data_IF_790706289449
#
_entry.id   IF_790706289449
#
_cell.length_a   1.000
_cell.length_b   1.000
_cell.length_c   1.000
_cell.angle_alpha   90.00
_cell.angle_beta   90.00
_cell.angle_gamma   90.00
#
_symmetry.space_group_name_H-M   'P 1'
#
loop_
_entity.id
_entity.type
_entity.pdbx_description
1 polymer ?
#
# COMPACT_ATOMS: atom_id res chain seq x y z
N UNK A 1 6.67 -6.83 14.04
CA UNK A 1 7.30 -8.13 13.16
C UNK A 1 7.94 -7.48 12.36
N UNK A 2 7.04 -6.84 11.14
CA UNK A 2 8.16 -6.33 10.21
C UNK A 2 9.20 -5.29 10.08
N UNK A 3 9.24 -4.60 10.94
CA UNK A 3 10.00 -3.50 11.64
C UNK A 3 11.30 -4.53 11.82
N UNK A 4 11.09 -5.15 12.98
CA UNK A 4 12.25 -5.84 13.79
C UNK A 4 13.26 -6.75 12.14
N UNK A 5 12.89 -7.44 11.80
CA UNK A 5 13.28 -8.22 10.37
C UNK A 5 14.38 -7.19 9.41
N UNK A 6 13.23 -6.51 9.21
CA UNK A 6 13.65 -5.38 8.14
C UNK A 6 15.38 -4.81 8.65
N UNK A 7 15.59 -4.36 10.29
CA UNK A 7 16.04 -3.26 11.21
C UNK A 7 17.91 -4.50 11.49
N UNK A 8 17.84 -5.59 10.90
CA UNK A 8 18.19 -6.43 10.66
C UNK A 8 19.22 -6.52 9.37
N UNK A 9 18.28 -6.05 8.37
CA UNK A 9 19.01 -6.40 7.03
C UNK A 9 19.51 -5.15 6.30
N UNK A 10 19.17 -3.93 6.67
CA UNK A 10 19.50 -2.86 5.74
C UNK A 10 20.17 -2.03 6.86
N UNK A 11 21.23 -1.11 5.87
CA UNK A 11 22.24 -0.41 6.74
C UNK A 11 22.28 1.07 6.91
N UNK A 12 22.58 1.83 7.98
CA UNK A 12 22.00 2.41 8.88
C UNK A 12 21.11 4.01 7.95
N UNK A 13 22.11 4.27 6.99
CA UNK A 13 21.76 5.73 6.21
C UNK A 13 20.09 5.16 5.60
N UNK A 14 19.73 4.27 5.04
CA UNK A 14 18.58 3.91 4.10
C UNK A 14 17.53 3.49 5.64
N UNK A 15 17.84 3.27 6.55
CA UNK A 15 17.41 2.72 7.92
C UNK A 15 16.16 4.09 7.59
N UNK A 16 16.88 5.49 7.78
CA UNK A 16 16.33 6.96 7.99
C UNK A 16 15.12 7.31 7.15
N UNK A 17 15.77 7.36 5.53
CA UNK A 17 14.55 7.50 4.83
C UNK A 17 13.47 6.45 4.67
N UNK A 18 13.58 5.27 4.97
CA UNK A 18 12.83 4.24 5.15
C UNK A 18 12.01 4.60 6.16
N UNK A 19 12.62 4.85 7.63
CA UNK A 19 11.45 5.27 8.55
C UNK A 19 10.44 5.99 8.84
N UNK A 20 10.96 7.43 7.55
CA UNK A 20 10.19 8.11 7.32
C UNK A 20 8.73 7.76 6.26
N UNK A 21 9.12 7.15 6.04
CA UNK A 21 8.10 6.73 4.81
C UNK A 21 7.34 5.67 5.23
N UNK A 22 8.00 4.69 5.99
CA UNK A 22 6.83 3.76 6.73
C UNK A 22 5.60 4.19 7.17
N UNK A 23 5.48 5.25 8.09
CA UNK A 23 4.01 5.20 8.94
C UNK A 23 3.26 6.30 7.66
N UNK A 24 3.51 6.73 6.48
CA UNK A 24 3.00 7.25 5.59
C UNK A 24 2.18 5.87 4.78
N UNK A 25 2.96 5.08 4.21
CA UNK A 25 2.88 3.51 3.84
C UNK A 25 1.65 3.02 4.15
N UNK A 26 2.15 2.65 4.98
CA UNK A 26 1.45 1.83 6.34
C UNK A 26 0.27 2.78 7.05
N UNK A 27 -0.17 4.01 7.24
CA UNK A 27 -0.99 4.87 7.46
C UNK A 27 -1.44 5.20 6.31
N UNK A 28 -1.64 5.43 5.44
CA UNK A 28 -2.62 5.71 4.13
C UNK A 28 -3.27 4.67 3.42
N UNK A 29 -2.54 3.14 3.67
CA UNK A 29 -2.72 2.04 3.13
C UNK A 29 -3.81 1.73 4.15
N UNK A 30 -3.59 1.55 5.42
CA UNK A 30 -4.42 1.19 6.71
C UNK A 30 -5.48 1.65 7.19
N UNK A 31 -6.10 3.25 6.81
CA UNK A 31 -7.09 4.21 6.54
C UNK A 31 -7.97 3.80 5.96
N UNK A 32 -7.09 3.85 4.66
CA UNK A 32 -8.02 3.56 2.93
C UNK A 32 -9.04 2.21 3.05
N UNK A 33 -8.14 1.04 4.05
CA UNK A 33 -8.60 0.28 3.67
C UNK A 33 -9.94 -0.04 5.00
N UNK A 34 -9.69 0.71 6.03
CA UNK A 34 -10.62 0.56 7.44
C UNK A 34 -12.08 1.20 6.90
N UNK A 35 -11.49 2.15 5.87
CA UNK A 35 -12.57 3.16 5.57
C UNK A 35 -13.72 2.21 4.39
N UNK A 36 -12.92 1.64 3.38
CA UNK A 36 -13.77 0.72 2.36
C UNK A 36 -14.72 -0.53 3.28
N UNK A 37 -13.98 -0.97 4.31
CA UNK A 37 -14.48 -1.95 5.09
C UNK A 37 -15.93 -1.66 5.50
N UNK A 38 -15.84 -0.53 6.37
CA UNK A 38 -17.17 -0.24 7.40
C UNK A 38 -17.79 0.55 6.25
N UNK A 39 -17.78 0.89 5.13
CA UNK A 39 -18.92 1.05 3.88
C UNK A 39 -19.47 0.00 3.52
N UNK A 40 -18.56 -1.16 3.70
CA UNK A 40 -19.07 -2.43 3.01
C UNK A 40 -20.28 -3.28 4.12
N UNK A 41 -19.43 -2.89 5.30
CA UNK A 41 -20.21 -3.42 6.50
C UNK A 41 -21.49 -2.98 6.81
N UNK A 42 -21.54 -1.42 6.75
CA UNK A 42 -22.41 -0.33 6.61
C UNK A 42 -23.70 -0.99 6.13
N UNK A 43 -23.25 -0.88 3.89
CA UNK A 43 -24.14 -1.34 2.91
C UNK A 43 -24.48 -3.04 3.51
N UNK A 44 -23.74 -4.15 3.94
CA UNK A 44 -24.81 -5.33 4.30
C UNK A 44 -25.21 -5.17 5.44
N UNK A 45 -25.32 -4.77 6.78
CA UNK A 45 -26.08 -4.49 7.43
C UNK A 45 -27.11 -3.37 6.88
N UNK A 46 -27.75 -3.28 6.13
CA UNK A 46 -28.72 -2.37 5.63
C UNK A 46 -29.46 -3.10 4.91
N UNK A 47 -28.83 -3.66 3.89
CA UNK A 47 -29.50 -4.54 2.93
C UNK A 47 -29.74 -5.72 3.02
N UNK A 48 -29.01 -6.67 3.81
CA UNK A 48 -28.71 -7.63 4.00
C UNK A 48 -28.65 -8.39 5.97
N UNK A 49 -29.40 -9.84 5.69
CA UNK A 49 -29.70 -10.36 7.56
C UNK A 49 -27.81 -10.75 7.28
N UNK A 50 -27.05 -10.76 8.39
CA UNK A 50 -26.20 -11.53 9.05
C UNK A 50 -26.39 -13.26 8.62
N UNK A 51 -24.98 -13.77 8.08
CA UNK A 51 -25.19 -14.95 7.20
C UNK A 51 -25.68 -15.20 6.19
N UNK A 52 -26.52 -14.47 5.45
CA UNK A 52 -27.19 -14.73 4.17
C UNK A 52 -26.28 -13.45 3.37
N UNK A 53 -26.04 -13.37 2.31
CA UNK A 53 -24.89 -12.72 1.16
C UNK A 53 -26.72 -11.99 -0.13
N UNK A 54 -26.34 -10.72 -0.17
CA UNK A 54 -27.68 -10.23 -0.98
C UNK A 54 -27.32 -10.46 -2.58
N UNK A 55 -28.08 -10.81 -3.37
CA UNK A 55 -27.98 -11.62 -4.72
C UNK A 55 -27.49 -10.85 -5.31
N UNK A 56 -27.13 -9.50 -5.19
CA UNK A 56 -25.40 -9.25 -6.39
C UNK A 56 -24.12 -9.58 -6.04
N UNK A 57 -24.16 -9.83 -4.47
CA UNK A 57 -22.66 -10.54 -4.11
C UNK A 57 -22.77 -11.72 -3.60
N UNK A 58 -23.32 -12.70 -3.71
CA UNK A 58 -23.24 -14.36 -4.21
C UNK A 58 -21.96 -15.40 -4.43
N UNK A 59 -21.11 -13.98 -5.43
CA UNK A 59 -19.65 -14.76 -5.71
C UNK A 59 -18.59 -14.48 -4.43
N UNK A 60 -18.54 -15.58 -3.40
CA UNK A 60 -17.53 -15.54 -2.81
C UNK A 60 -16.09 -15.67 -2.68
N UNK A 61 -15.25 -15.09 -4.19
CA UNK A 61 -14.24 -14.66 -4.78
C UNK A 61 -14.53 -14.24 -6.04
N UNK A 62 -14.57 -12.73 -5.74
CA UNK A 62 -14.72 -11.55 -7.00
C UNK A 62 -13.15 -12.26 -8.08
N UNK A 63 -13.76 -11.90 -9.30
CA UNK A 63 -12.33 -11.19 -10.12
C UNK A 63 -11.81 -10.65 -9.63
N UNK A 64 -10.52 -9.86 -9.77
CA UNK A 64 -9.88 -8.64 -9.43
C UNK A 64 -10.23 -7.69 -10.55
N UNK A 65 -10.45 -8.21 -11.71
CA UNK A 65 -10.93 -7.64 -12.75
C UNK A 65 -12.36 -6.89 -12.23
N UNK A 66 -12.84 -8.02 -12.12
CA UNK A 66 -14.92 -7.53 -11.79
C UNK A 66 -14.91 -6.76 -10.45
N UNK A 67 -13.72 -6.83 -9.70
CA UNK A 67 -13.98 -5.72 -8.40
C UNK A 67 -13.91 -4.27 -8.46
N UNK A 68 -12.18 -4.30 -9.54
CA UNK A 68 -12.01 -2.87 -9.95
C UNK A 68 -13.39 -2.56 -11.22
N UNK A 69 -13.58 -3.40 -12.45
CA UNK A 69 -14.41 -2.88 -13.25
C UNK A 69 -15.99 -2.66 -13.36
N UNK A 70 -16.33 -3.63 -12.19
CA UNK A 70 -18.02 -3.24 -12.48
C UNK A 70 -18.53 -2.15 -12.31
N UNK A 71 -19.75 -2.21 -12.46
CA UNK A 71 -20.84 -0.98 -11.75
C UNK A 71 -21.69 -0.99 -10.62
N UNK A 72 -21.15 -2.06 -9.73
CA UNK A 72 -21.26 -1.87 -8.47
C UNK A 72 -20.58 -0.96 -7.45
N UNK A 73 -21.42 -0.12 -6.36
CA UNK A 73 -21.27 0.64 -5.67
C UNK A 73 -19.72 0.16 -5.20
N UNK A 74 -19.28 -0.71 -4.83
CA UNK A 74 -18.18 -1.19 -3.82
C UNK A 74 -16.80 -0.86 -4.76
N UNK A 75 -17.49 -1.26 -6.61
CA UNK A 75 -16.06 -0.31 -7.03
C UNK A 75 -15.33 0.85 -7.66
N UNK A 76 -17.13 1.55 -7.45
CA UNK A 76 -16.69 2.93 -7.72
C UNK A 76 -16.48 3.95 -6.21
N UNK A 77 -16.29 3.60 -5.51
CA UNK A 77 -15.31 3.77 -3.96
C UNK A 77 -14.04 3.09 -3.84
N UNK A 78 -13.90 2.03 -4.20
CA UNK A 78 -12.45 1.12 -4.39
C UNK A 78 -11.24 2.33 -6.20
N UNK A 79 -12.33 3.05 -6.84
CA UNK A 79 -11.76 3.47 -7.46
C UNK A 79 -11.40 4.66 -7.14
N UNK A 80 -12.37 5.55 -6.44
CA UNK A 80 -12.21 6.76 -5.91
C UNK A 80 -11.21 6.30 -4.87
N UNK A 81 -10.71 5.86 -3.86
CA UNK A 81 -9.88 5.53 -3.07
C UNK A 81 -8.55 5.26 -3.53
N UNK A 82 -8.20 4.71 -4.88
CA UNK A 82 -7.28 4.48 -5.77
C UNK A 82 -6.90 5.72 -6.42
N UNK A 83 -7.81 6.59 -6.81
CA UNK A 83 -7.30 7.99 -7.47
C UNK A 83 -6.99 8.89 -5.98
N UNK A 84 -7.24 8.91 -5.08
CA UNK A 84 -6.79 9.78 -3.88
C UNK A 84 -5.59 9.26 -3.32
N UNK A 85 -5.23 7.54 -3.76
CA UNK A 85 -3.63 7.30 -3.07
C UNK A 85 -2.75 8.35 -3.79
N UNK A 86 -2.64 8.35 -5.54
CA UNK A 86 -1.71 9.30 -6.04
C UNK A 86 -1.61 10.83 -5.63
N UNK A 87 -2.35 11.46 -5.24
CA UNK A 87 -2.10 12.81 -4.84
C UNK A 87 -1.81 12.81 -3.25
N UNK A 88 -2.46 11.73 -2.06
CA UNK A 88 -1.82 11.76 -1.04
C UNK A 88 -0.23 11.37 -1.11
N UNK A 89 0.10 10.53 -1.42
CA UNK A 89 1.54 10.53 -1.76
C UNK A 89 2.08 11.29 -2.32
N UNK A 90 1.71 12.14 -3.58
CA UNK A 90 2.37 13.17 -3.77
C UNK A 90 2.91 14.46 -2.36
N UNK A 91 1.65 14.53 -2.13
CA UNK A 91 1.54 15.51 -0.86
C UNK A 91 2.28 15.00 -0.12
N UNK A 92 3.04 14.00 0.26
CA UNK A 92 3.46 13.69 1.59
C UNK A 92 4.61 13.79 1.29
N UNK A 93 5.22 13.36 -0.21
CA UNK A 93 6.90 13.20 -0.98
C UNK A 93 7.26 15.12 -0.75
N UNK A 94 5.91 15.19 -1.50
CA UNK A 94 6.03 17.06 -1.05
C UNK A 94 6.86 17.94 -0.01
N UNK A 95 6.05 17.69 1.24
CA UNK A 95 6.26 17.56 2.75
C UNK A 95 7.36 17.20 3.09
N UNK A 96 8.14 15.83 2.79
CA UNK A 96 9.21 15.58 3.22
C UNK A 96 10.53 16.36 2.50
N UNK A 97 10.37 16.48 1.21
CA UNK A 97 11.36 17.37 0.63
C UNK A 97 11.34 18.63 1.17
N UNK A 98 10.38 19.05 1.69
CA UNK A 98 10.42 20.49 2.17
C UNK A 98 11.15 20.27 3.83
N UNK A 99 11.09 19.38 4.68
CA UNK A 99 11.12 18.89 5.77
C UNK A 99 12.99 18.18 5.58
N UNK A 100 13.52 17.65 4.91
CA UNK A 100 14.88 16.76 4.31
C UNK A 100 15.98 17.75 3.83
N UNK A 101 15.41 18.50 3.59
CA UNK A 101 16.20 19.55 2.53
C UNK A 101 16.76 18.30 1.32
N UNK A 102 18.16 18.87 0.81
CA UNK A 102 18.87 17.94 -0.18
C UNK A 102 19.20 16.66 0.33
N UNK A 103 19.25 15.97 1.50
CA UNK A 103 19.06 14.85 1.47
C UNK A 103 18.41 13.90 1.32
N UNK A 104 17.12 13.81 0.90
CA UNK A 104 16.26 13.10 0.30
C UNK A 104 17.01 12.57 -0.99
N UNK A 105 17.21 11.21 -1.37
CA UNK A 105 16.69 10.57 -2.84
C UNK A 105 15.92 11.54 -3.84
N UNK A 106 16.56 12.70 -4.76
CA UNK A 106 16.04 12.69 -6.00
C UNK A 106 16.14 12.10 -7.22
N UNK A 107 15.76 11.27 -6.57
CA UNK A 107 16.14 10.15 -8.27
C UNK A 107 14.75 10.21 -8.78
N UNK A 108 14.08 10.18 -9.17
CA UNK A 108 12.79 10.42 -9.87
C UNK A 108 12.22 8.63 -10.02
N UNK A 109 13.26 7.66 -10.36
CA UNK A 109 13.41 6.78 -10.29
C UNK A 109 12.79 6.11 -8.92
N UNK A 110 13.34 6.46 -7.82
CA UNK A 110 12.47 6.10 -6.44
C UNK A 110 11.05 6.58 -6.53
N UNK A 111 11.04 7.68 -6.85
CA UNK A 111 9.53 8.37 -6.68
C UNK A 111 8.47 7.76 -7.43
N UNK A 112 9.02 7.11 -8.66
CA UNK A 112 8.00 6.48 -9.53
C UNK A 112 8.10 4.99 -8.82
N UNK A 113 8.66 4.48 -8.39
CA UNK A 113 8.93 2.94 -7.33
C UNK A 113 8.22 3.06 -6.62
N UNK A 114 8.07 4.27 -5.44
CA UNK A 114 7.14 4.41 -4.48
C UNK A 114 5.76 4.71 -4.67
N UNK A 115 5.73 5.60 -5.80
CA UNK A 115 4.11 5.45 -5.69
C UNK A 115 3.84 4.46 -6.52
N UNK A 116 4.06 3.34 -7.24
CA UNK A 116 3.91 1.79 -7.69
C UNK A 116 3.35 0.86 -6.29
N UNK A 117 4.79 1.17 -5.47
CA UNK A 117 4.54 0.62 -4.45
C UNK A 117 3.20 0.74 -3.56
N UNK A 118 3.06 1.98 -3.72
CA UNK A 118 1.64 2.31 -2.55
C UNK A 118 0.25 1.99 -3.44
N UNK A 119 0.28 2.20 -4.65
CA UNK A 119 -0.60 1.70 -5.77
C UNK A 119 -0.60 0.16 -5.36
N UNK A 120 0.09 -0.32 -5.55
CA UNK A 120 0.25 -1.54 -5.55
C UNK A 120 -0.63 -2.59 -4.11
N UNK A 121 0.27 -1.97 -3.22
CA UNK A 121 -0.45 -2.18 -1.77
C UNK A 121 -1.68 -1.72 -1.31
N UNK A 122 -1.99 -0.73 -1.80
CA UNK A 122 -3.80 -0.09 -1.35
C UNK A 122 -4.77 -0.62 -2.50
N UNK A 123 -4.22 -1.38 -3.94
CA UNK A 123 -4.53 -2.56 -4.67
C UNK A 123 -5.01 -3.34 -4.12
N UNK A 124 -4.09 -4.63 -3.55
CA UNK A 124 -3.67 -5.95 -2.90
C UNK A 124 -5.15 -5.37 -1.56
N UNK A 125 -4.84 -4.23 -0.44
CA UNK A 125 -5.60 -4.02 0.16
C UNK A 125 -6.83 -3.87 0.16
N UNK A 126 -7.41 -2.90 -0.93
CA UNK A 126 -9.12 -2.91 -0.88
C UNK A 126 -9.78 -4.57 -1.64
N UNK A 127 -8.86 -5.02 -2.54
CA UNK A 127 -9.28 -6.14 -2.76
C UNK A 127 -9.55 -7.23 -1.45
N UNK A 128 -8.46 -7.56 -0.96
CA UNK A 128 -8.55 -8.17 0.31
C UNK A 128 -9.92 -8.06 1.25
N UNK A 129 -10.14 -6.49 1.33
CA UNK A 129 -11.21 -5.83 2.62
C UNK A 129 -12.56 -6.33 1.61
N UNK A 130 -12.65 -6.58 0.10
CA UNK A 130 -13.97 -7.19 -0.49
C UNK A 130 -14.73 -8.80 0.17
N UNK A 131 -12.96 -9.40 -0.13
CA UNK A 131 -13.18 -11.12 0.05
C UNK A 131 -13.24 -10.99 1.49
N UNK A 132 -12.61 -10.24 2.30
CA UNK A 132 -12.65 -10.72 4.10
C UNK A 132 -13.97 -10.39 4.61
N UNK A 133 -14.83 -8.75 4.25
CA UNK A 133 -15.96 -8.49 4.70
C UNK A 133 -16.86 -9.71 4.31
N UNK A 134 -17.02 -10.43 2.89
CA UNK A 134 -17.95 -11.36 2.42
C UNK A 134 -17.80 -13.06 3.37
N UNK A 135 -16.56 -13.06 3.57
CA UNK A 135 -15.98 -13.98 4.30
C UNK A 135 -16.65 -13.91 5.85
N UNK A 136 -16.27 -12.74 6.62
CA UNK A 136 -16.76 -13.03 7.75
C UNK A 136 -18.47 -12.53 8.04
N UNK A 137 -19.02 -11.79 6.51
CA UNK A 137 -20.48 -12.27 7.07
C UNK A 137 -21.08 -13.02 6.72
N UNK A 138 -20.41 -14.19 5.83
CA UNK A 138 -20.85 -15.28 5.81
C UNK A 138 -20.80 -15.88 7.09
N UNK A 139 -19.29 -16.10 7.74
CA UNK A 139 -19.60 -16.29 9.40
C UNK A 139 -20.33 -16.12 10.77
N UNK A 140 -21.28 -14.98 9.86
CA UNK A 140 -22.38 -13.95 10.84
C UNK A 140 -21.69 -13.96 11.96
N UNK A 141 -20.33 -12.48 11.88
CA UNK A 141 -19.74 -11.94 12.33
C UNK A 141 -19.07 -10.62 11.89
N UNK A 142 -19.18 -9.64 12.96
CA UNK A 142 -19.04 -8.40 12.32
C UNK A 142 -17.69 -7.77 11.81
N UNK A 143 -17.79 -7.93 10.05
CA UNK A 143 -16.57 -7.50 9.59
C UNK A 143 -16.04 -6.03 9.78
N UNK A 144 -16.82 -5.34 10.57
CA UNK A 144 -15.65 -4.05 10.62
C UNK A 144 -14.73 -4.59 11.95
N UNK A 145 -15.11 -5.37 13.06
CA UNK A 145 -14.79 -5.48 14.37
C UNK A 145 -13.34 -6.28 13.96
N UNK A 146 -13.76 -7.55 12.82
CA UNK A 146 -12.56 -8.53 12.63
C UNK A 146 -11.92 -8.10 11.66
N UNK A 147 -12.56 -7.74 10.40
CA UNK A 147 -11.77 -7.72 9.16
C UNK A 147 -10.87 -6.53 9.33
N UNK A 148 -11.05 -5.25 10.21
CA UNK A 148 -10.23 -4.40 10.14
C UNK A 148 -8.87 -4.14 10.54
N UNK A 149 -8.63 -5.41 11.88
CA UNK A 149 -6.97 -5.10 11.92
C UNK A 149 -6.61 -6.29 11.52
N UNK A 150 -6.83 -7.46 10.81
CA UNK A 150 -6.34 -7.86 10.04
C UNK A 150 -5.70 -7.74 8.55
N UNK A 151 -6.37 -6.26 7.85
CA UNK A 151 -5.81 -5.78 6.81
C UNK A 151 -5.10 -4.60 7.10
N UNK A 152 -5.10 -4.19 8.58
CA UNK A 152 -4.28 -3.31 9.03
C UNK A 152 -3.03 -3.61 8.64
N UNK A 153 -2.71 -4.99 9.68
CA UNK A 153 -1.84 -5.60 9.66
C UNK A 153 -0.85 -6.39 8.67
N UNK A 154 -1.99 -6.66 7.68
CA UNK A 154 -1.81 -7.16 6.54
C UNK A 154 -0.90 -5.66 5.43
N UNK A 155 -1.85 -4.35 5.96
CA UNK A 155 -1.40 -3.45 5.11
C UNK A 155 0.08 -2.91 5.82
N UNK A 156 0.45 -3.04 6.97
CA UNK A 156 1.47 -2.77 7.64
C UNK A 156 2.96 -3.41 7.50
N UNK A 157 2.16 -5.35 6.78
CA UNK A 157 3.36 -6.16 6.25
C UNK A 157 3.95 -5.48 4.70
N UNK A 158 2.76 -5.38 4.05
CA UNK A 158 2.71 -4.92 2.66
C UNK A 158 3.81 -4.07 2.52
N UNK A 159 2.82 -2.46 3.15
CA UNK A 159 3.62 -1.60 2.66
C UNK A 159 5.27 -1.38 3.54
N UNK A 160 5.49 -2.09 4.26
CA UNK A 160 7.16 -2.00 5.55
C UNK A 160 7.99 -3.22 3.52
N UNK A 161 7.23 -3.82 3.79
CA UNK A 161 8.07 -4.86 2.68
C UNK A 161 8.37 -4.14 1.33
N UNK A 162 7.09 -3.14 0.85
CA UNK A 162 7.51 -3.04 -0.33
C UNK A 162 7.98 -2.05 -0.54
N UNK A 163 8.30 -1.07 0.43
CA UNK A 163 9.13 0.14 0.91
C UNK A 163 10.86 -0.24 0.88
N UNK A 164 10.74 -1.29 1.25
CA UNK A 164 12.45 -2.13 1.86
C UNK A 164 12.46 -2.58 0.17
N UNK A 165 12.06 -3.32 -0.87
CA UNK A 165 11.91 -3.30 -2.11
C UNK A 165 12.19 -2.27 -2.73
N UNK A 166 11.34 -1.38 -3.25
CA UNK A 166 11.91 -0.24 -3.48
C UNK A 166 13.45 0.48 -3.33
N UNK A 167 13.60 0.45 -2.16
CA UNK A 167 15.45 1.47 -1.71
C UNK A 167 16.05 0.23 -2.03
N UNK A 168 16.22 -1.43 -2.06
CA UNK A 168 16.64 -2.05 -2.02
C UNK A 168 17.11 -2.01 -4.09
N UNK A 169 16.04 -2.16 -4.81
CA UNK A 169 16.14 -1.74 -6.43
C UNK A 169 16.59 -0.68 -6.39
N UNK A 170 16.90 0.56 -6.09
CA UNK A 170 17.52 2.04 -6.41
C UNK A 170 18.37 2.05 -5.97
N UNK A 171 18.62 1.07 -4.82
CA UNK A 171 20.22 0.86 -4.67
C UNK A 171 21.12 0.23 -5.76
N UNK A 172 20.54 -1.26 -6.13
CA UNK A 172 20.68 -1.77 -6.92
C UNK A 172 21.05 -1.04 -8.50
N UNK A 173 20.21 -0.45 -9.01
CA UNK A 173 20.19 0.81 -9.75
C UNK A 173 21.41 1.54 -9.76
N UNK A 174 22.05 2.27 -8.87
CA UNK A 174 22.88 3.15 -8.42
C UNK A 174 24.32 2.47 -8.65
N UNK A 175 24.24 1.32 -7.84
CA UNK A 175 25.79 -0.03 -8.22
C UNK A 175 25.82 -0.08 -9.60
N UNK A 176 25.06 -0.43 -10.41
CA UNK A 176 24.64 -0.87 -11.33
C UNK A 176 25.83 0.51 -12.38
N UNK A 177 24.95 1.62 -12.57
CA UNK A 177 25.43 2.67 -13.02
C UNK A 177 27.11 2.84 -12.82
N UNK A 178 27.13 3.26 -11.28
CA UNK A 178 28.80 3.04 -10.81
C UNK A 178 29.79 2.20 -11.31
N UNK A 179 29.24 1.11 -11.58
CA UNK A 179 29.89 0.04 -12.10
C UNK A 179 30.38 0.59 -13.53
N UNK A 180 29.41 0.93 -14.44
CA UNK A 180 29.05 0.68 -16.14
C UNK A 180 29.96 2.33 -16.02
N UNK A 181 29.91 2.98 -15.34
CA UNK A 181 30.38 4.26 -15.25
C UNK A 181 31.87 4.82 -14.73
N UNK A 182 32.35 3.61 -14.22
CA UNK A 182 33.36 3.96 -13.57
C UNK A 182 34.72 4.35 -13.82
N UNK A 183 35.59 4.90 -12.97
CA UNK A 183 36.74 6.04 -12.75
C UNK A 183 37.25 6.24 -13.95
N UNK A 184 36.70 7.42 -15.13
CA UNK A 184 37.37 7.67 -15.82
C UNK A 184 37.62 9.26 -15.04
N UNK A 185 38.84 9.24 -14.21
CA UNK A 185 39.56 10.86 -14.03
C UNK A 185 40.18 10.15 -12.54
N UNK A 186 41.84 9.55 -12.73
CA UNK A 186 42.73 10.00 -12.40
C UNK A 186 43.44 9.16 -12.96
N UNK A 187 44.04 9.46 -13.89
CA UNK A 187 45.39 9.33 -14.77
C UNK A 187 45.98 10.99 -14.28
N UNK A 188 47.01 11.07 -13.47
CA UNK A 188 48.16 12.04 -12.98
C UNK A 188 48.67 13.40 -14.27
N UNK A 189 48.94 14.33 -13.98
CA UNK A 189 50.79 14.38 -13.73
C UNK A 189 50.62 14.78 -11.98
#
# INVERSE_FOLDING_TARGET
MACLILSKTISKEQYGGMAIFTPIICGVGGNLVAIQTSRISTYLHIWSTPGVLPSGMQKFWPNPCSTFCTSETNSMSTRVLLFMVVPGHLIFFYVISLLEGPSVPDSGTFVVLYLLAGLLQVTILLYLAEVLVRVTWHHSLDPDSHCIPYLTGLGDLLGTGLLALCFLVDRLGHTHLDAVVGPRAVTEP
#
